data_IF_539355406717
#
_entry.id   IF_539355406717
#
_cell.length_a   1.000
_cell.length_b   1.000
_cell.length_c   1.000
_cell.angle_alpha   90.00
_cell.angle_beta   90.00
_cell.angle_gamma   90.00
#
_symmetry.space_group_name_H-M   'P 1'
#
loop_
_entity.id
_entity.type
_entity.pdbx_description
1 polymer ?
#
# COMPACT_ATOMS: atom_id res chain seq x y z
N UNK A 1 -76.65 -23.39 -38.68
CA UNK A 1 -76.99 -22.60 -39.88
C UNK A 1 -77.05 -21.27 -39.59
N UNK A 2 -75.95 -20.86 -40.25
CA UNK A 2 -76.11 -19.86 -41.78
C UNK A 2 -76.56 -19.06 -42.08
N UNK A 3 -75.94 -17.80 -42.16
CA UNK A 3 -75.59 -16.92 -43.08
C UNK A 3 -76.95 -15.50 -43.08
N UNK A 4 -76.76 -14.62 -43.56
CA UNK A 4 -75.58 -13.77 -44.25
C UNK A 4 -76.18 -12.48 -43.86
N UNK A 5 -75.23 -11.24 -44.16
CA UNK A 5 -74.89 -10.12 -44.81
C UNK A 5 -75.55 -9.04 -45.31
N UNK A 6 -74.93 -7.39 -44.84
CA UNK A 6 -74.60 -6.60 -45.67
C UNK A 6 -74.73 -5.49 -45.43
N UNK A 7 -73.14 -4.55 -45.41
CA UNK A 7 -72.94 -3.40 -46.18
C UNK A 7 -73.31 -1.80 -45.30
N UNK A 8 -71.96 -0.83 -45.45
CA UNK A 8 -71.89 0.74 -45.65
C UNK A 8 -72.16 1.27 -44.61
N UNK A 9 -72.05 2.80 -44.70
CA UNK A 9 -70.70 3.34 -45.14
C UNK A 9 -70.19 4.82 -44.85
N UNK A 10 -69.39 5.20 -44.11
CA UNK A 10 -69.26 6.68 -43.48
C UNK A 10 -70.47 7.89 -43.04
N UNK A 11 -69.21 9.01 -42.18
CA UNK A 11 -68.31 10.32 -42.22
C UNK A 11 -68.28 10.87 -41.11
N UNK A 12 -66.69 11.08 -40.44
CA UNK A 12 -66.39 11.52 -39.38
C UNK A 12 -66.81 13.00 -39.66
N UNK A 13 -66.88 14.08 -38.61
CA UNK A 13 -66.94 15.47 -37.85
C UNK A 13 -65.93 15.54 -36.79
N UNK A 14 -64.75 16.27 -36.84
CA UNK A 14 -63.75 16.71 -36.25
C UNK A 14 -64.52 18.03 -35.56
N UNK A 15 -64.83 17.96 -34.40
CA UNK A 15 -65.02 19.60 -33.58
C UNK A 15 -63.35 20.43 -33.74
N UNK A 16 -63.06 21.72 -33.81
CA UNK A 16 -61.72 22.42 -33.42
C UNK A 16 -62.08 22.96 -32.12
N UNK A 17 -60.92 23.16 -31.55
CA UNK A 17 -60.51 24.02 -29.88
C UNK A 17 -60.16 25.06 -30.31
N UNK A 18 -60.84 26.39 -29.78
CA UNK A 18 -60.65 27.84 -29.55
C UNK A 18 -58.90 27.91 -29.16
N UNK A 19 -58.51 29.40 -29.03
CA UNK A 19 -56.82 29.37 -28.19
C UNK A 19 -56.72 30.82 -27.42
N UNK A 20 -55.72 29.95 -26.24
CA UNK A 20 -54.91 31.43 -25.61
C UNK A 20 -55.81 32.32 -24.83
N UNK A 21 -55.36 32.04 -23.72
CA UNK A 21 -54.55 33.36 -22.58
C UNK A 21 -52.94 33.04 -22.19
N UNK A 22 -52.22 33.60 -22.20
CA UNK A 22 -51.11 33.36 -21.46
C UNK A 22 -51.03 34.55 -20.14
N UNK A 23 -50.28 33.41 -18.66
CA UNK A 23 -50.03 33.52 -17.76
C UNK A 23 -49.08 33.71 -17.60
N UNK A 24 -47.93 34.79 -17.40
CA UNK A 24 -46.50 34.42 -17.73
C UNK A 24 -46.55 33.78 -16.05
N UNK A 25 -45.72 33.03 -15.60
CA UNK A 25 -45.68 32.37 -14.28
C UNK A 25 -44.01 33.07 -14.20
N UNK A 26 -43.85 33.66 -12.86
CA UNK A 26 -42.42 33.83 -13.06
C UNK A 26 -41.22 32.84 -12.45
N UNK A 27 -40.19 32.94 -12.83
CA UNK A 27 -39.17 32.56 -12.55
C UNK A 27 -38.96 32.49 -11.59
N UNK A 28 -39.15 31.57 -10.50
CA UNK A 28 -38.05 31.55 -8.95
C UNK A 28 -37.00 30.40 -8.97
N UNK A 29 -36.26 30.95 -8.87
CA UNK A 29 -34.56 30.10 -8.98
C UNK A 29 -34.60 29.52 -7.51
N UNK A 30 -34.35 27.99 -7.77
CA UNK A 30 -34.31 27.51 -7.00
C UNK A 30 -32.59 27.85 -6.27
N UNK A 31 -32.00 28.59 -5.45
CA UNK A 31 -31.12 28.80 -4.78
C UNK A 31 -30.85 27.32 -4.12
N UNK A 32 -30.98 26.32 -4.36
CA UNK A 32 -30.55 24.76 -3.40
C UNK A 32 -29.70 24.40 -4.19
N UNK A 33 -29.57 24.44 -5.77
CA UNK A 33 -28.77 23.30 -5.96
C UNK A 33 -27.25 24.04 -6.42
N UNK A 34 -26.85 25.41 -5.89
CA UNK A 34 -25.85 25.69 -5.54
C UNK A 34 -24.42 24.85 -4.84
N UNK A 35 -25.20 24.88 -3.51
CA UNK A 35 -24.45 24.14 -2.35
C UNK A 35 -23.47 22.41 -2.11
N UNK A 36 -24.83 21.94 -3.04
CA UNK A 36 -24.60 20.43 -2.79
C UNK A 36 -22.82 19.91 -3.96
N UNK A 37 -23.17 21.20 -4.68
CA UNK A 37 -21.51 20.32 -5.83
C UNK A 37 -20.51 21.41 -5.49
N UNK A 38 -20.49 22.20 -4.32
CA UNK A 38 -19.23 22.64 -3.79
C UNK A 38 -18.68 21.97 -2.74
N UNK A 39 -19.84 20.95 -1.78
CA UNK A 39 -19.24 20.04 -0.44
C UNK A 39 -18.92 18.99 -1.46
N UNK A 40 -18.99 18.30 -2.54
CA UNK A 40 -18.69 17.12 -2.83
C UNK A 40 -17.11 17.84 -3.88
N UNK A 41 -17.28 18.74 -4.43
CA UNK A 41 -15.94 19.02 -4.81
C UNK A 41 -14.99 19.62 -3.89
N UNK A 42 -15.48 19.84 -2.51
CA UNK A 42 -14.58 20.29 -1.38
C UNK A 42 -14.37 18.82 -0.84
N UNK A 43 -15.05 18.11 -0.73
CA UNK A 43 -14.65 16.52 -0.33
C UNK A 43 -13.71 15.62 -0.96
N UNK A 44 -13.79 16.59 -2.52
CA UNK A 44 -13.14 15.69 -3.20
C UNK A 44 -11.38 16.16 -3.55
N UNK A 45 -11.91 17.40 -3.07
CA UNK A 45 -9.96 18.05 -2.74
C UNK A 45 -9.66 17.85 -1.39
N UNK A 46 -10.07 17.26 -0.45
CA UNK A 46 -9.13 16.18 0.49
C UNK A 46 -8.89 15.37 0.42
N UNK A 47 -9.03 14.56 -0.88
CA UNK A 47 -8.31 12.97 -1.05
C UNK A 47 -7.28 13.58 -2.53
N UNK A 48 -6.83 14.91 -2.20
CA UNK A 48 -5.62 14.82 -3.70
C UNK A 48 -4.92 16.12 -2.82
N UNK A 49 -4.39 15.54 -1.50
CA UNK A 49 -2.85 15.99 -1.17
C UNK A 49 -1.97 15.07 -1.98
N UNK A 50 -1.78 16.06 -3.48
CA UNK A 50 -0.31 15.07 -4.22
C UNK A 50 0.95 15.62 -3.18
N UNK A 51 1.20 14.62 -2.07
CA UNK A 51 2.53 14.39 -0.79
C UNK A 51 2.86 12.70 -1.71
N UNK A 52 4.03 13.73 -2.62
CA UNK A 52 4.71 12.37 -2.98
C UNK A 52 5.33 11.60 -1.51
N UNK A 53 5.08 10.63 -1.23
CA UNK A 53 5.58 9.72 0.30
C UNK A 53 4.17 8.92 0.79
N UNK A 54 4.67 7.44 0.80
CA UNK A 54 3.07 6.77 0.90
C UNK A 54 3.64 7.07 2.53
N UNK A 55 1.74 6.44 3.08
CA UNK A 55 1.46 7.03 4.30
C UNK A 55 1.64 6.10 5.16
N UNK A 56 3.05 6.41 6.02
CA UNK A 56 3.49 5.78 6.89
C UNK A 56 2.77 5.98 8.04
N UNK A 57 2.39 4.65 9.06
CA UNK A 57 1.43 4.40 10.05
C UNK A 57 2.36 5.26 11.18
N UNK A 58 1.42 6.06 11.81
CA UNK A 58 2.05 6.68 13.13
C UNK A 58 1.72 5.44 14.16
N UNK A 59 2.75 5.40 15.03
CA UNK A 59 3.15 4.20 16.44
C UNK A 59 2.69 2.72 15.69
N UNK A 60 3.23 2.64 14.18
CA UNK A 60 2.84 1.06 13.37
C UNK A 60 4.01 0.06 14.08
N UNK A 61 3.85 -0.84 13.83
CA UNK A 61 5.12 -1.67 14.42
C UNK A 61 5.84 -1.81 12.94
N UNK A 62 7.07 -2.68 12.63
CA UNK A 62 8.07 -2.52 12.07
C UNK A 62 7.30 -3.16 10.32
N UNK A 63 7.12 -3.98 11.01
CA UNK A 63 6.28 -4.60 9.41
C UNK A 63 5.27 -4.36 8.65
N UNK A 64 4.15 -3.27 9.42
CA UNK A 64 3.24 -2.47 9.05
C UNK A 64 3.68 -1.35 8.29
N UNK A 65 4.62 -0.36 8.95
CA UNK A 65 5.58 0.30 8.34
C UNK A 65 6.53 -0.08 7.02
N UNK A 66 6.77 -1.01 6.91
CA UNK A 66 7.65 -1.65 5.76
C UNK A 66 6.57 -2.01 4.34
N UNK A 67 5.36 -2.44 4.71
CA UNK A 67 4.26 -2.72 4.41
C UNK A 67 3.72 -1.66 3.71
N UNK A 68 3.37 -0.89 4.01
CA UNK A 68 3.42 0.98 3.57
C UNK A 68 4.00 1.36 2.47
N UNK A 69 5.04 0.58 2.47
CA UNK A 69 6.78 1.01 1.53
C UNK A 69 6.49 0.38 -0.03
N UNK A 70 5.55 -0.91 -0.04
CA UNK A 70 5.48 -1.70 -1.20
C UNK A 70 4.87 -0.78 -2.33
N UNK A 71 6.50 -0.45 -3.44
CA UNK A 71 6.08 -0.16 -4.77
C UNK A 71 7.09 0.93 -4.41
N UNK A 72 7.75 1.34 -3.61
CA UNK A 72 8.35 2.36 -3.49
C UNK A 72 9.82 2.70 -3.53
N UNK A 73 10.67 3.30 -4.43
CA UNK A 73 11.95 3.44 -4.74
C UNK A 73 12.85 3.93 -4.03
N UNK A 74 14.30 3.45 -4.14
CA UNK A 74 14.80 3.47 -2.75
C UNK A 74 15.84 4.89 -2.38
N UNK A 75 15.53 5.99 -3.53
CA UNK A 75 16.17 7.22 -3.03
C UNK A 75 16.04 7.76 -1.41
N UNK A 76 14.77 7.93 -1.25
CA UNK A 76 14.64 7.89 0.35
C UNK A 76 15.49 7.16 1.27
N UNK A 77 15.14 6.02 1.16
CA UNK A 77 16.14 5.10 2.12
C UNK A 77 17.57 5.41 1.91
N UNK A 78 18.51 5.55 0.97
CA UNK A 78 19.54 5.76 0.81
C UNK A 78 19.97 7.50 1.00
N UNK A 79 19.65 8.09 0.80
CA UNK A 79 19.68 9.56 0.97
C UNK A 79 19.51 9.95 2.60
N UNK A 80 18.39 9.23 2.92
CA UNK A 80 18.27 9.17 4.74
C UNK A 80 19.19 8.96 5.20
N UNK A 81 20.22 7.61 4.86
CA UNK A 81 21.53 6.71 5.52
C UNK A 81 22.28 8.06 5.51
N UNK A 82 22.47 8.73 4.38
CA UNK A 82 23.40 9.86 4.15
C UNK A 82 24.35 9.23 2.78
N UNK A 83 23.69 9.15 1.58
CA UNK A 83 24.60 8.39 0.71
C UNK A 83 24.11 9.24 -0.09
N UNK A 84 24.93 10.16 -0.81
CA UNK A 84 24.58 11.09 -2.29
C UNK A 84 24.22 10.28 -3.67
N UNK A 85 24.27 9.34 -3.43
CA UNK A 85 24.48 8.30 -4.85
C UNK A 85 23.50 7.14 -4.57
N UNK A 86 22.96 6.28 -5.72
CA UNK A 86 22.44 4.94 -5.38
C UNK A 86 23.68 3.94 -4.81
N UNK A 87 23.24 3.06 -4.31
CA UNK A 87 23.70 2.11 -3.52
C UNK A 87 22.40 1.16 -3.13
N UNK A 88 23.69 -0.62 -3.06
CA UNK A 88 22.10 -1.57 -2.82
C UNK A 88 22.20 -0.71 -1.24
N UNK A 89 20.55 -0.90 -1.29
CA UNK A 89 19.71 -0.22 -0.54
C UNK A 89 18.88 -1.51 0.64
N UNK A 90 18.93 -2.18 0.45
CA UNK A 90 18.13 -3.32 1.15
C UNK A 90 18.49 -3.09 2.67
N UNK A 91 19.46 -2.65 3.03
CA UNK A 91 19.91 -2.48 4.81
C UNK A 91 19.14 -1.22 4.65
N UNK A 92 19.31 0.12 3.83
CA UNK A 92 19.20 1.50 4.44
C UNK A 92 17.72 1.27 4.70
N UNK A 93 17.01 0.56 3.94
CA UNK A 93 15.40 0.61 3.87
C UNK A 93 15.22 -0.05 5.25
N UNK A 94 15.37 -1.41 5.79
CA UNK A 94 15.24 -1.78 7.31
C UNK A 94 15.84 -1.03 8.50
N UNK A 95 16.77 -0.21 8.35
CA UNK A 95 17.06 0.84 9.21
C UNK A 95 16.00 1.81 8.86
N UNK A 96 16.10 2.54 7.95
CA UNK A 96 14.76 3.29 8.48
C UNK A 96 13.56 2.77 8.73
N UNK A 97 13.02 1.78 8.47
CA UNK A 97 11.43 1.16 8.80
C UNK A 97 12.37 1.21 10.22
N UNK A 98 12.84 0.45 10.85
CA UNK A 98 13.54 0.89 12.04
C UNK A 98 13.39 2.40 12.75
N UNK A 99 13.75 3.05 12.08
CA UNK A 99 13.91 4.67 12.59
C UNK A 99 12.24 5.27 12.68
N UNK A 100 11.39 5.01 11.85
CA UNK A 100 10.07 5.50 12.18
C UNK A 100 9.30 5.02 13.06
N UNK A 101 9.85 3.53 13.35
CA UNK A 101 9.27 3.00 14.78
C UNK A 101 9.94 3.47 15.78
N UNK A 102 10.96 4.46 15.77
CA UNK A 102 11.71 4.85 17.10
C UNK A 102 12.67 3.81 17.88
N UNK A 103 12.80 2.27 17.22
CA UNK A 103 13.74 1.18 17.41
C UNK A 103 15.04 1.84 17.74
N UNK A 104 15.76 2.43 16.37
CA UNK A 104 16.90 3.07 16.76
C UNK A 104 17.00 3.81 17.93
N UNK A 105 16.41 4.91 17.88
CA UNK A 105 16.55 5.38 19.78
C UNK A 105 16.38 4.94 20.73
N UNK A 106 15.68 4.08 20.73
CA UNK A 106 15.31 3.06 21.81
C UNK A 106 16.57 1.75 22.02
N UNK A 107 17.57 2.02 21.03
CA UNK A 107 18.59 1.08 21.00
C UNK A 107 17.97 -0.77 21.20
N UNK A 108 17.03 -0.58 20.45
CA UNK A 108 15.93 -2.44 19.96
C UNK A 108 16.73 -2.43 18.53
N UNK A 109 16.69 -1.52 17.96
CA UNK A 109 17.70 -2.04 16.44
C UNK A 109 18.98 -1.56 16.04
N UNK A 110 19.93 -2.07 15.25
CA UNK A 110 21.06 -1.02 14.96
C UNK A 110 20.34 -0.05 13.46
N UNK A 111 20.81 1.17 13.76
CA UNK A 111 21.29 1.67 12.11
C UNK A 111 22.39 1.12 11.25
N UNK A 112 22.43 0.53 10.44
CA UNK A 112 23.47 -0.19 9.32
C UNK A 112 22.75 -0.20 7.71
N UNK A 113 23.45 -0.27 6.60
CA UNK A 113 23.63 -0.21 5.30
C UNK A 113 24.49 -1.26 5.08
N UNK A 114 25.17 -1.95 5.55
CA UNK A 114 26.14 -3.19 5.59
C UNK A 114 25.10 -4.52 5.98
N UNK A 115 23.90 -5.59 5.66
CA UNK A 115 24.15 -6.40 5.83
C UNK A 115 24.86 -7.29 6.90
N UNK A 116 26.23 -7.34 6.74
CA UNK A 116 26.54 -8.10 7.72
C UNK A 116 27.04 -7.66 8.84
N UNK A 117 27.56 -6.32 8.63
CA UNK A 117 27.50 -4.97 10.03
C UNK A 117 25.95 -5.50 11.11
N UNK A 118 24.87 -5.62 10.44
CA UNK A 118 23.12 -6.02 10.72
C UNK A 118 23.34 -7.23 11.50
N UNK A 119 23.61 -8.52 10.85
CA UNK A 119 23.74 -9.55 11.69
C UNK A 119 25.19 -9.77 12.72
N UNK A 120 25.84 -8.99 12.88
CA UNK A 120 27.33 -9.09 13.49
C UNK A 120 26.93 -7.59 14.82
N UNK A 121 25.94 -7.45 14.57
CA UNK A 121 25.10 -6.33 15.69
C UNK A 121 23.95 -7.31 16.40
N UNK A 122 23.07 -7.50 16.12
CA UNK A 122 22.32 -8.92 16.21
C UNK A 122 22.91 -9.92 17.08
N UNK A 123 24.09 -10.37 16.29
CA UNK A 123 24.76 -11.35 17.53
C UNK A 123 25.63 -10.57 18.53
N UNK A 124 26.29 -10.01 18.80
CA UNK A 124 26.42 -9.35 20.01
C UNK A 124 25.69 -8.63 20.91
N UNK A 125 24.30 -8.77 20.79
CA UNK A 125 22.95 -7.99 21.37
C UNK A 125 22.64 -9.35 21.75
N UNK A 126 22.89 -10.51 21.07
CA UNK A 126 22.45 -11.82 22.07
C UNK A 126 20.86 -11.85 21.38
N UNK A 127 20.51 -10.97 20.22
CA UNK A 127 19.13 -11.03 19.64
C UNK A 127 19.18 -11.68 18.18
N UNK A 128 20.35 -12.65 18.11
CA UNK A 128 20.34 -13.35 16.95
C UNK A 128 19.61 -14.85 16.84
N UNK A 129 18.24 -15.35 16.03
CA UNK A 129 18.57 -16.34 15.77
C UNK A 129 18.95 -17.13 14.28
N UNK A 130 19.52 -18.52 14.40
CA UNK A 130 19.65 -19.43 13.03
C UNK A 130 18.25 -19.71 12.23
N UNK A 131 18.43 -20.05 10.87
CA UNK A 131 17.42 -19.81 9.92
C UNK A 131 16.25 -21.27 10.21
N UNK A 132 16.58 -22.64 11.47
CA UNK A 132 15.18 -23.31 11.41
C UNK A 132 14.00 -23.44 12.58
N UNK A 133 14.27 -21.48 12.45
CA UNK A 133 12.38 -21.26 13.41
C UNK A 133 11.52 -21.01 12.54
N UNK A 134 10.44 -20.94 13.45
CA UNK A 134 9.24 -19.95 12.66
C UNK A 134 9.82 -18.28 13.15
N UNK A 135 9.93 -17.66 12.05
CA UNK A 135 10.00 -16.30 12.95
C UNK A 135 8.41 -15.96 12.89
N UNK A 136 8.35 -14.97 13.65
CA UNK A 136 7.45 -13.82 13.57
C UNK A 136 7.77 -12.84 13.01
N UNK A 137 6.79 -12.12 12.70
CA UNK A 137 6.02 -10.27 12.67
C UNK A 137 7.39 -9.24 12.72
N UNK A 138 7.80 -8.77 12.23
CA UNK A 138 8.77 -7.65 12.51
C UNK A 138 10.25 -8.43 13.20
N UNK A 139 10.66 -9.39 13.11
CA UNK A 139 12.24 -10.07 12.81
C UNK A 139 12.38 -9.62 11.68
N UNK A 140 13.89 -9.23 11.76
CA UNK A 140 15.06 -8.98 10.21
C UNK A 140 15.24 -10.05 10.02
N UNK A 141 15.06 -10.62 9.00
CA UNK A 141 15.67 -11.84 8.22
C UNK A 141 16.60 -11.55 6.81
N UNK A 142 17.83 -12.18 7.35
CA UNK A 142 18.82 -11.71 6.65
C UNK A 142 19.20 -13.23 5.60
N UNK A 143 20.01 -12.90 4.20
CA UNK A 143 20.19 -13.92 3.99
C UNK A 143 21.41 -14.47 2.89
N UNK A 144 21.55 -15.25 2.07
CA UNK A 144 23.18 -15.74 1.99
C UNK A 144 22.73 -16.44 0.62
N UNK A 145 22.78 -15.84 -0.25
CA UNK A 145 21.88 -16.47 -1.52
C UNK A 145 23.09 -17.52 -2.54
N UNK A 146 24.43 -17.15 -2.04
CA UNK A 146 25.03 -18.37 -2.81
C UNK A 146 26.01 -19.06 -2.07
N UNK A 147 25.53 -18.97 -0.41
CA UNK A 147 26.10 -19.77 0.48
C UNK A 147 26.99 -19.96 0.84
N UNK A 148 28.08 -18.91 0.96
CA UNK A 148 29.29 -18.52 1.28
C UNK A 148 30.01 -18.18 2.39
N UNK A 149 28.82 -18.20 3.69
CA UNK A 149 28.76 -17.30 5.02
C UNK A 149 29.05 -15.96 4.82
N UNK A 150 28.78 -15.31 3.66
CA UNK A 150 28.50 -13.95 3.26
C UNK A 150 27.04 -13.86 3.54
N UNK A 151 26.69 -12.08 4.03
CA UNK A 151 25.02 -12.00 3.87
C UNK A 151 24.93 -10.91 2.41
N UNK A 152 24.14 -11.61 1.97
CA UNK A 152 24.05 -10.61 0.66
C UNK A 152 23.05 -9.98 0.64
N UNK A 153 21.72 -9.72 1.56
CA UNK A 153 20.34 -9.29 1.51
C UNK A 153 19.90 -9.44 3.24
N UNK A 154 18.77 -8.56 2.92
CA UNK A 154 18.03 -8.55 4.53
C UNK A 154 16.72 -7.53 4.41
N UNK A 155 15.32 -8.45 4.49
CA UNK A 155 14.36 -7.80 4.47
C UNK A 155 13.76 -7.78 6.39
N UNK A 156 12.59 -7.97 6.31
CA UNK A 156 11.41 -7.38 7.46
C UNK A 156 10.35 -8.96 7.14
N UNK A 157 10.53 -9.25 8.14
CA UNK A 157 9.10 -10.40 8.44
C UNK A 157 7.98 -9.78 8.51
N UNK A 158 7.14 -10.07 7.56
CA UNK A 158 5.48 -9.56 7.25
C UNK A 158 4.48 -10.68 7.99
N UNK A 159 4.80 -11.82 7.65
CA UNK A 159 3.62 -12.83 8.52
C UNK A 159 4.61 -14.09 8.38
N UNK A 160 4.36 -15.14 9.12
CA UNK A 160 4.90 -16.61 8.63
C UNK A 160 3.40 -17.15 8.84
N UNK A 161 3.13 -18.02 8.12
CA UNK A 161 1.88 -18.69 7.78
C UNK A 161 1.81 -20.32 7.05
N UNK A 162 1.52 -21.58 7.50
CA UNK A 162 1.53 -22.84 6.81
C UNK A 162 3.14 -22.83 6.88
N UNK A 163 4.03 -22.73 7.18
CA UNK A 163 5.39 -22.93 6.72
C UNK A 163 6.29 -22.05 5.55
N UNK A 164 5.19 -20.77 5.22
CA UNK A 164 5.73 -19.96 4.45
C UNK A 164 5.94 -18.53 5.44
N UNK A 165 6.82 -18.04 5.02
CA UNK A 165 7.60 -16.84 5.58
C UNK A 165 7.42 -15.62 4.66
N UNK A 166 6.52 -14.78 4.95
CA UNK A 166 6.48 -13.56 3.82
C UNK A 166 6.94 -12.38 4.50
N UNK A 167 7.32 -11.47 3.61
CA UNK A 167 8.47 -10.46 3.97
C UNK A 167 8.64 -9.55 2.97
N UNK A 168 8.79 -8.43 3.72
CA UNK A 168 8.62 -6.98 2.86
C UNK A 168 10.23 -6.49 2.63
N UNK A 169 10.71 -7.13 1.35
CA UNK A 169 12.16 -6.33 1.04
C UNK A 169 12.29 -4.45 0.40
N UNK A 170 13.15 -3.91 0.83
CA UNK A 170 13.96 -3.18 -0.17
C UNK A 170 14.56 -3.38 -0.89
N UNK A 171 14.94 -2.80 -2.30
CA UNK A 171 15.81 -2.94 -3.68
C UNK A 171 15.35 -4.60 -4.16
N UNK A 172 14.42 -4.79 -3.89
CA UNK A 172 13.96 -6.10 -4.23
C UNK A 172 14.06 -6.23 -5.67
N UNK A 173 14.40 -6.14 -6.86
CA UNK A 173 14.26 -5.46 -8.19
C UNK A 173 14.04 -4.34 -8.45
N UNK A 174 14.91 -2.71 -7.79
CA UNK A 174 14.75 -2.24 -7.18
C UNK A 174 13.78 -1.52 -7.22
N UNK A 175 12.76 -1.84 -5.99
CA UNK A 175 11.57 -1.42 -5.45
C UNK A 175 11.48 -2.55 -4.04
N UNK A 176 10.66 -1.44 -3.26
CA UNK A 176 9.96 -2.49 -2.24
C UNK A 176 9.54 -3.23 -2.52
N UNK A 177 9.37 -4.58 -1.94
CA UNK A 177 8.07 -5.54 -2.77
C UNK A 177 8.19 -6.74 -1.78
N UNK A 178 6.88 -7.56 -1.63
CA UNK A 178 6.61 -8.99 -0.98
C UNK A 178 7.54 -9.60 -1.56
N UNK A 179 8.16 -10.89 -0.75
CA UNK A 179 8.30 -11.68 -1.24
C UNK A 179 8.07 -12.76 -0.19
N UNK A 180 8.43 -14.35 -0.55
CA UNK A 180 7.82 -15.58 0.43
C UNK A 180 8.98 -16.61 0.21
N UNK A 181 9.26 -17.27 1.16
CA UNK A 181 10.20 -18.22 1.45
C UNK A 181 9.53 -19.54 2.51
N UNK A 182 9.92 -20.54 2.37
CA UNK A 182 9.91 -21.46 2.72
C UNK A 182 10.97 -21.49 4.35
N UNK A 183 9.91 -21.90 5.18
CA UNK A 183 10.76 -21.99 6.61
C UNK A 183 11.84 -23.24 6.34
N UNK A 184 12.71 -22.39 7.17
CA UNK A 184 14.00 -23.28 6.75
C UNK A 184 15.39 -23.62 5.63
N UNK A 185 14.37 -22.14 4.75
CA UNK A 185 15.14 -22.49 3.38
C UNK A 185 16.44 -21.99 3.12
N UNK A 186 17.41 -22.53 2.58
CA UNK A 186 18.49 -22.65 2.78
C UNK A 186 19.35 -21.65 2.04
N UNK A 187 18.73 -20.96 1.88
CA UNK A 187 19.03 -19.29 1.68
C UNK A 187 19.26 -18.33 2.48
N UNK A 188 18.28 -18.53 3.77
CA UNK A 188 18.40 -17.62 4.82
C UNK A 188 19.26 -17.86 5.87
N UNK A 189 19.79 -16.81 6.11
CA UNK A 189 21.15 -17.13 6.95
C UNK A 189 20.69 -16.77 8.46
N UNK A 190 19.63 -15.89 8.36
CA UNK A 190 19.18 -16.12 10.33
C UNK A 190 18.21 -15.14 10.28
N UNK A 191 18.12 -14.58 11.37
CA UNK A 191 17.54 -13.89 11.76
C UNK A 191 17.66 -12.74 13.04
N UNK A 192 17.66 -11.12 13.03
CA UNK A 192 17.52 -10.28 14.39
C UNK A 192 15.80 -10.21 14.72
N UNK A 193 16.20 -10.31 16.38
CA UNK A 193 15.07 -10.10 16.85
C UNK A 193 14.88 -8.77 17.84
N UNK A 194 13.80 -7.88 17.03
CA UNK A 194 14.05 -6.08 17.77
C UNK A 194 13.12 -6.56 19.06
N UNK A 195 13.88 -6.05 20.58
CA UNK A 195 13.53 -6.79 21.81
C UNK A 195 13.17 -5.18 22.14
#
# INVERSE_FOLDING_TARGET
MQMMAIYRLHKILRRRRPPCRRHKRKMMLPVLFACSVAVFSLLFLLILDCGDGADVPKDGTIAEVAESQIGEKGKVYWSWYGFDEPVDWCACFVSWCADQCGYIEAGKAPKFSNCQDGVNWFISSKNWRQQNITPEPGMIIFFDWDRDNKVDHVGIVNQCKKGTIYTIEGNSGDNCRERSYAVGDNVIYGYGVIR
#
